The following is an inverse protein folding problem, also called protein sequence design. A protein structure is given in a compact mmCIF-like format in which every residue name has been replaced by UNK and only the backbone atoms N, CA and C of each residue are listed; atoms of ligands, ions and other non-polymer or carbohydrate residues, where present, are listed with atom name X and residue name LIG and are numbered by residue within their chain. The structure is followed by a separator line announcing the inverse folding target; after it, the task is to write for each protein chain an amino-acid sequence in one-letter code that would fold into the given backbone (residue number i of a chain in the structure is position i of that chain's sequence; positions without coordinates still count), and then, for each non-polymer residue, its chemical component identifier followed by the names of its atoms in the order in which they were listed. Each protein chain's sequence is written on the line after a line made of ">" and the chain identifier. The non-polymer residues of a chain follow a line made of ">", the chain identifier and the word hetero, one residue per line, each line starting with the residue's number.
data_IF_646069156706
#
_entry.id   IF_646069156706
#
_cell.length_a   1.000
_cell.length_b   1.000
_cell.length_c   1.000
_cell.angle_alpha   90.00
_cell.angle_beta   90.00
_cell.angle_gamma   90.00
#
_symmetry.space_group_name_H-M   'P 1'
#
loop_
_entity.id
_entity.type
_entity.pdbx_description
1 polymer ?
#
# COMPACT_ATOMS: atom_id res chain seq x y z
N UNK A 1 -26.93 -25.10 22.95
CA UNK A 1 -27.08 -23.62 23.19
C UNK A 1 -25.63 -23.88 23.57
N UNK A 2 -24.85 -23.54 22.39
CA UNK A 2 -23.62 -23.23 22.34
C UNK A 2 -22.91 -21.25 22.97
N UNK A 3 -22.50 -21.63 23.73
CA UNK A 3 -22.62 -20.11 24.67
C UNK A 3 -21.22 -20.04 24.70
N UNK A 4 -21.39 -18.86 23.60
CA UNK A 4 -20.00 -18.20 23.30
C UNK A 4 -19.26 -17.27 24.48
N UNK A 5 -17.91 -17.37 25.38
CA UNK A 5 -17.15 -17.39 26.02
C UNK A 5 -16.92 -15.85 26.30
N UNK A 6 -17.33 -15.04 25.01
CA UNK A 6 -17.04 -13.66 24.57
C UNK A 6 -17.94 -12.50 24.00
N UNK A 7 -18.10 -11.63 24.42
CA UNK A 7 -18.68 -10.72 23.12
C UNK A 7 -17.62 -10.41 22.17
N UNK A 8 -18.45 -9.39 21.24
CA UNK A 8 -18.14 -8.89 19.85
C UNK A 8 -17.24 -7.70 20.91
N UNK A 9 -17.54 -6.97 21.94
CA UNK A 9 -17.36 -5.76 22.82
C UNK A 9 -15.97 -6.19 23.34
N UNK A 10 -15.47 -7.16 23.67
CA UNK A 10 -14.16 -7.62 24.47
C UNK A 10 -13.57 -7.89 23.69
N UNK A 11 -13.70 -7.96 22.48
CA UNK A 11 -12.61 -8.46 21.32
C UNK A 11 -12.29 -7.05 20.84
N UNK A 12 -13.03 -5.98 20.42
CA UNK A 12 -12.91 -4.84 20.66
C UNK A 12 -11.79 -4.12 21.40
N UNK A 13 -12.12 -4.37 22.56
CA UNK A 13 -11.23 -3.69 23.64
C UNK A 13 -10.07 -5.04 23.75
N UNK A 14 -9.80 -5.81 23.61
CA UNK A 14 -8.78 -7.05 23.61
C UNK A 14 -7.70 -5.57 22.29
N UNK A 15 -8.38 -5.58 21.17
CA UNK A 15 -7.27 -4.62 19.82
C UNK A 15 -7.20 -3.59 19.89
N UNK A 16 -7.95 -2.86 20.39
CA UNK A 16 -7.77 -1.41 20.99
C UNK A 16 -6.63 -1.17 21.83
N UNK A 17 -6.38 -2.22 23.18
CA UNK A 17 -5.19 -2.61 24.14
C UNK A 17 -3.45 -2.60 23.24
N UNK A 18 -4.29 -3.84 22.44
CA UNK A 18 -2.88 -4.22 21.16
C UNK A 18 -1.96 -3.17 20.12
N UNK A 19 -3.28 -2.75 20.03
CA UNK A 19 -2.67 -1.27 19.36
C UNK A 19 -2.35 -0.20 20.36
N UNK A 20 -2.78 0.10 20.84
CA UNK A 20 -2.37 1.11 21.71
C UNK A 20 -1.25 1.09 22.56
N UNK A 21 -1.02 -0.31 22.80
CA UNK A 21 -0.16 -0.52 23.75
C UNK A 21 -0.36 -0.24 25.34
N UNK A 22 -1.62 -0.01 25.36
CA UNK A 22 -2.26 1.05 27.22
C UNK A 22 -3.29 1.24 26.77
N UNK A 23 -3.95 0.52 28.18
CA UNK A 23 -5.36 0.44 28.52
C UNK A 23 -5.76 1.95 28.87
N UNK A 24 -4.89 2.65 29.32
CA UNK A 24 -5.84 3.87 29.35
C UNK A 24 -5.86 4.68 27.64
N UNK A 25 -4.91 4.78 27.12
CA UNK A 25 -5.23 5.21 25.57
C UNK A 25 -6.04 4.49 24.51
N UNK A 26 -6.55 2.98 25.53
CA UNK A 26 -7.20 2.31 24.16
C UNK A 26 -8.62 2.65 25.51
N UNK A 27 -8.87 2.89 26.06
CA UNK A 27 -10.16 3.65 26.79
C UNK A 27 -10.22 4.72 26.21
N UNK A 28 -9.58 5.87 26.00
CA UNK A 28 -9.71 6.71 25.50
C UNK A 28 -10.02 7.25 23.67
N UNK A 29 -9.14 6.05 23.22
CA UNK A 29 -9.90 5.69 21.62
C UNK A 29 -11.17 5.32 21.42
N UNK A 30 -11.82 4.66 23.14
CA UNK A 30 -12.99 3.70 22.74
C UNK A 30 -14.19 4.94 22.96
N UNK A 31 -13.82 5.83 23.82
CA UNK A 31 -14.74 6.58 24.80
C UNK A 31 -15.37 6.33 25.65
N UNK A 32 -14.28 5.36 26.75
CA UNK A 32 -14.36 4.47 28.10
C UNK A 32 -13.62 5.26 29.08
N UNK A 33 -14.26 4.39 30.39
CA UNK A 33 -13.66 4.85 31.23
C UNK A 33 -12.07 3.41 31.72
N UNK A 34 -10.88 3.77 31.45
CA UNK A 34 -10.03 2.77 32.14
C UNK A 34 -10.87 1.33 32.87
N UNK A 35 -11.22 2.29 33.78
CA UNK A 35 -11.43 0.88 34.90
C UNK A 35 -12.63 -0.30 34.07
N UNK A 36 -13.15 0.70 33.55
CA UNK A 36 -14.30 -0.35 32.52
C UNK A 36 -13.59 -1.09 31.36
N UNK A 37 -12.30 -0.72 30.69
CA UNK A 37 -11.43 -0.99 29.84
C UNK A 37 -10.71 -3.01 30.87
N UNK A 38 -10.35 -2.16 32.01
CA UNK A 38 -9.67 -3.34 32.76
C UNK A 38 -10.76 -4.79 33.34
N UNK A 39 -11.80 -4.30 33.40
CA UNK A 39 -12.86 -5.27 34.42
C UNK A 39 -13.48 -5.75 32.55
N UNK A 40 -13.60 -5.45 31.89
CA UNK A 40 -14.04 -6.12 30.63
C UNK A 40 -12.35 -7.46 30.53
N UNK A 41 -11.55 -6.60 30.73
CA UNK A 41 -10.53 -7.78 30.28
C UNK A 41 -10.38 -8.99 31.16
N UNK A 42 -10.15 -8.45 32.23
CA UNK A 42 -10.00 -9.39 33.60
C UNK A 42 -11.54 -10.46 33.45
N UNK A 43 -12.88 -10.15 32.73
CA UNK A 43 -14.07 -10.83 32.76
C UNK A 43 -13.83 -11.89 31.48
N UNK A 44 -12.59 -11.52 30.42
CA UNK A 44 -12.53 -12.23 29.39
C UNK A 44 -11.17 -13.52 29.81
N UNK A 45 -10.62 -13.04 30.46
CA UNK A 45 -9.61 -13.35 30.89
C UNK A 45 -10.10 -14.62 31.71
N UNK A 46 -10.87 -14.26 33.28
CA UNK A 46 -11.70 -15.48 33.70
C UNK A 46 -12.16 -16.23 32.78
N UNK A 47 -13.28 -15.77 31.88
CA UNK A 47 -13.91 -17.00 30.79
C UNK A 47 -13.31 -17.44 30.37
N UNK A 48 -11.82 -17.29 29.63
CA UNK A 48 -11.34 -18.29 28.54
C UNK A 48 -10.59 -19.13 29.60
N UNK A 49 -10.26 -18.90 30.75
CA UNK A 49 -9.47 -18.93 31.87
C UNK A 49 -7.79 -18.88 31.62
N UNK A 50 -7.33 -18.03 31.11
CA UNK A 50 -6.08 -17.50 30.49
C UNK A 50 -5.42 -15.96 30.22
N UNK A 51 -4.66 -16.11 30.96
CA UNK A 51 -4.10 -14.09 31.02
C UNK A 51 -3.66 -14.16 29.41
N UNK A 52 -4.43 -12.84 28.85
CA UNK A 52 -4.13 -12.68 27.63
C UNK A 52 -3.05 -10.72 28.14
N UNK A 53 -2.48 -10.19 28.58
CA UNK A 53 -1.58 -9.42 29.00
C UNK A 53 -0.93 -9.79 29.96
N UNK A 54 0.51 -9.54 29.71
CA UNK A 54 1.01 -9.41 30.75
C UNK A 54 1.43 -8.44 31.80
N UNK A 55 1.35 -8.71 33.07
CA UNK A 55 0.85 -7.74 33.93
C UNK A 55 2.15 -7.14 34.82
N UNK A 56 3.61 -7.22 34.51
CA UNK A 56 4.70 -7.00 34.61
C UNK A 56 5.87 -5.92 34.53
N UNK A 57 4.92 -4.92 33.60
CA UNK A 57 5.38 -4.09 32.78
C UNK A 57 4.54 -2.76 33.27
N UNK A 58 5.56 -1.78 32.50
CA UNK A 58 4.57 -0.14 31.82
C UNK A 58 3.83 -0.15 30.96
N UNK A 59 3.97 -1.57 29.91
CA UNK A 59 3.39 -1.29 28.38
C UNK A 59 2.28 -2.44 28.66
N UNK A 60 0.92 -2.56 27.66
CA UNK A 60 -0.15 -3.66 27.35
C UNK A 60 0.96 -4.79 26.60
N UNK A 61 1.65 -5.76 27.23
CA UNK A 61 2.03 -6.81 26.06
C UNK A 61 1.24 -7.73 26.26
N UNK A 62 0.84 -8.17 24.91
CA UNK A 62 -0.02 -9.43 24.87
C UNK A 62 0.99 -10.95 25.42
N UNK A 63 0.32 -11.90 26.16
CA UNK A 63 1.04 -12.98 26.45
C UNK A 63 0.37 -14.37 24.94
N UNK A 64 1.41 -15.13 25.15
CA UNK A 64 0.83 -16.12 24.02
C UNK A 64 -0.65 -16.30 23.76
N UNK A 65 -1.12 -16.84 24.77
CA UNK A 65 -2.53 -17.10 24.63
C UNK A 65 -3.17 -15.40 23.78
N UNK A 66 -2.69 -14.14 24.47
CA UNK A 66 -3.58 -12.69 24.31
C UNK A 66 -3.06 -12.99 22.43
N UNK A 67 -1.63 -13.35 21.74
CA UNK A 67 -1.58 -13.22 20.40
C UNK A 67 -2.58 -14.12 19.41
N UNK A 68 -2.98 -15.53 20.49
CA UNK A 68 -3.35 -15.94 19.57
C UNK A 68 -4.96 -15.75 19.25
N UNK A 69 -5.81 -15.14 20.52
CA UNK A 69 -7.08 -14.59 20.47
C UNK A 69 -6.92 -13.34 19.42
N UNK A 70 -6.15 -12.40 19.32
CA UNK A 70 -6.11 -11.44 18.63
C UNK A 70 -6.05 -11.95 16.71
N UNK A 71 -5.22 -12.74 16.85
CA UNK A 71 -5.26 -13.36 15.21
C UNK A 71 -6.84 -13.37 14.94
N UNK A 72 -7.44 -13.88 16.18
CA UNK A 72 -8.90 -14.30 15.46
C UNK A 72 -9.68 -13.23 15.87
N UNK A 73 -9.58 -12.43 16.69
CA UNK A 73 -10.40 -11.22 17.32
C UNK A 73 -10.53 -10.34 15.45
N UNK A 74 -9.01 -9.72 15.03
CA UNK A 74 -8.97 -9.02 13.60
C UNK A 74 -10.40 -9.85 12.66
N UNK A 75 -10.07 -10.83 12.84
CA UNK A 75 -11.00 -12.05 11.57
C UNK A 75 -12.51 -12.01 11.78
N UNK A 76 -12.74 -12.17 12.95
CA UNK A 76 -14.29 -12.45 13.34
C UNK A 76 -14.78 -11.04 13.33
N UNK A 77 -13.92 -9.40 14.02
CA UNK A 77 -14.32 -8.07 13.59
C UNK A 77 -14.40 -7.95 12.33
N UNK A 78 -13.78 -8.11 11.42
CA UNK A 78 -13.63 -8.46 10.24
C UNK A 78 -14.72 -8.87 9.25
N UNK A 79 -14.98 -10.10 9.71
CA UNK A 79 -16.37 -10.85 9.14
C UNK A 79 -17.69 -9.76 9.49
N UNK A 80 -17.85 -9.46 10.97
CA UNK A 80 -19.23 -8.70 11.11
C UNK A 80 -18.94 -6.98 9.92
N UNK A 81 -17.88 -6.59 10.38
CA UNK A 81 -17.97 -5.61 9.34
C UNK A 81 -18.26 -6.04 8.19
N UNK A 82 -17.74 -6.89 7.23
CA UNK A 82 -18.07 -7.59 6.05
C UNK A 82 -19.70 -7.64 5.92
N UNK A 83 -20.49 -8.63 7.17
CA UNK A 83 -21.64 -8.92 6.68
C UNK A 83 -22.48 -7.16 6.87
N UNK A 84 -22.20 -6.67 7.32
CA UNK A 84 -22.77 -5.31 7.70
C UNK A 84 -22.96 -4.14 6.07
N UNK A 85 -21.50 -4.08 5.60
CA UNK A 85 -21.37 -3.62 4.67
C UNK A 85 -22.24 -4.46 3.43
N UNK A 86 -22.41 -5.61 2.83
CA UNK A 86 -23.14 -6.43 2.21
C UNK A 86 -24.45 -6.34 2.07
N UNK A 87 -25.00 -5.98 3.75
CA UNK A 87 -25.96 -5.35 3.96
C UNK A 87 -26.44 -4.21 3.43
N UNK A 88 -25.89 -2.98 3.99
CA UNK A 88 -25.55 -1.43 3.14
C UNK A 88 -25.59 -1.68 1.41
N UNK A 89 -24.65 -2.55 1.21
CA UNK A 89 -24.79 -2.95 -0.36
C UNK A 89 -26.09 -3.19 -1.03
N UNK A 90 -26.89 -4.10 -0.69
CA UNK A 90 -28.12 -4.22 -0.93
C UNK A 90 -29.36 -3.34 -0.71
N UNK A 91 -28.86 -2.49 0.43
CA UNK A 91 -30.14 -1.38 0.20
C UNK A 91 -29.61 0.25 -0.08
N UNK A 92 -28.28 0.12 -0.61
CA UNK A 92 -28.19 1.33 -1.24
C UNK A 92 -28.12 1.16 -3.05
N UNK A 93 -29.23 1.99 -3.22
CA UNK A 93 -29.97 1.72 -4.85
C UNK A 93 -28.58 2.73 -5.88
N UNK A 94 -27.71 3.74 -5.10
CA UNK A 94 -26.76 4.81 -5.72
C UNK A 94 -25.74 4.85 -4.50
N UNK A 95 -24.34 4.34 -5.23
CA UNK A 95 -23.55 4.14 -3.88
C UNK A 95 -22.46 2.82 -3.60
N UNK A 96 -22.07 2.67 -2.08
CA UNK A 96 -21.20 2.08 -1.91
C UNK A 96 -20.13 2.21 -1.55
N UNK A 97 -18.97 1.65 -0.71
CA UNK A 97 -17.62 1.82 -0.99
C UNK A 97 -17.03 0.82 -1.42
N UNK A 98 -15.90 1.94 -1.95
CA UNK A 98 -14.52 0.90 -2.38
C UNK A 98 -13.46 1.70 -1.52
N UNK A 99 -12.81 0.44 -1.04
CA UNK A 99 -11.62 0.02 -0.04
C UNK A 99 -10.46 -0.42 -1.05
N UNK A 100 -9.24 -0.06 -1.32
CA UNK A 100 -8.76 -0.41 -2.32
C UNK A 100 -7.33 -0.14 -1.51
N UNK A 101 -6.09 -1.01 -1.75
CA UNK A 101 -4.75 -0.74 -0.86
C UNK A 101 -3.66 -0.29 -2.03
N UNK A 102 -2.69 -0.02 -1.45
CA UNK A 102 -1.60 0.11 -2.36
C UNK A 102 -0.50 0.08 -1.67
N UNK A 103 1.07 -0.81 -2.32
CA UNK A 103 2.19 -0.15 -1.66
C UNK A 103 2.68 0.89 -2.28
N UNK A 104 3.40 1.61 -1.53
CA UNK A 104 4.10 3.12 -1.89
C UNK A 104 4.08 4.15 -2.85
N UNK A 105 5.07 3.24 -3.62
CA UNK A 105 5.10 3.54 -5.45
C UNK A 105 3.74 3.62 -6.03
N UNK A 106 3.01 2.24 -5.94
CA UNK A 106 1.75 2.18 -7.08
C UNK A 106 0.41 3.34 -6.33
N UNK A 107 0.34 3.36 -4.51
CA UNK A 107 -0.28 3.95 -3.87
C UNK A 107 -0.60 5.85 -4.22
N UNK A 108 0.69 5.68 -4.61
CA UNK A 108 1.67 7.83 -4.72
C UNK A 108 1.07 8.21 -6.03
N UNK A 109 1.52 7.18 -7.01
CA UNK A 109 1.27 7.90 -8.52
C UNK A 109 0.28 6.75 -9.39
N UNK A 110 0.39 5.95 -9.65
CA UNK A 110 -0.83 5.23 -9.97
C UNK A 110 -2.23 4.63 -9.34
N UNK A 111 -2.37 4.78 -8.24
CA UNK A 111 -3.57 4.65 -7.96
C UNK A 111 -4.79 6.11 -7.61
N UNK A 112 -4.29 7.08 -7.44
CA UNK A 112 -4.80 8.45 -8.24
C UNK A 112 -5.36 8.58 -9.23
N UNK A 113 -4.66 7.98 -10.26
CA UNK A 113 -5.60 8.08 -11.65
C UNK A 113 -6.13 7.21 -12.26
N UNK A 114 -5.87 6.12 -11.71
CA UNK A 114 -7.31 4.61 -11.60
C UNK A 114 -8.82 5.05 -11.06
N UNK A 115 -8.38 5.69 -9.62
CA UNK A 115 -9.34 6.24 -8.86
C UNK A 115 -10.32 7.26 -9.41
N UNK A 116 -9.32 8.52 -10.34
CA UNK A 116 -9.67 9.50 -11.05
C UNK A 116 -10.51 9.40 -11.84
N UNK A 117 -10.26 8.34 -12.80
CA UNK A 117 -11.32 7.44 -14.01
C UNK A 117 -12.61 6.83 -12.99
N UNK A 118 -12.13 5.83 -12.37
CA UNK A 118 -13.25 5.50 -11.25
C UNK A 118 -14.62 6.40 -11.12
N UNK A 119 -14.02 6.99 -9.96
CA UNK A 119 -14.99 8.48 -9.50
C UNK A 119 -16.01 9.14 -10.85
N UNK A 120 -14.97 9.16 -11.73
CA UNK A 120 -15.81 10.09 -13.37
C UNK A 120 -16.97 9.29 -13.10
N UNK A 121 -16.98 8.02 -13.28
CA UNK A 121 -17.76 7.45 -13.85
C UNK A 121 -19.15 7.10 -12.35
N UNK A 122 -18.67 6.80 -11.04
CA UNK A 122 -19.08 6.40 -10.54
C UNK A 122 -18.83 7.63 -9.02
N UNK A 123 -20.36 8.83 -9.43
CA UNK A 123 -19.41 9.72 -8.51
C UNK A 123 -19.85 9.56 -6.65
N UNK A 124 -20.90 8.91 -7.04
CA UNK A 124 -21.33 8.75 -5.27
C UNK A 124 -20.76 7.32 -4.32
N UNK A 125 -20.31 6.78 -5.44
CA UNK A 125 -19.54 5.47 -4.37
C UNK A 125 -17.96 6.26 -3.84
N UNK A 126 -18.29 5.97 -2.19
CA UNK A 126 -16.99 6.54 -1.29
C UNK A 126 -16.00 5.76 -1.34
N UNK A 127 -14.79 6.62 -2.14
CA UNK A 127 -13.67 5.97 -2.12
C UNK A 127 -12.45 5.79 -1.37
N UNK A 128 -11.84 5.19 -0.26
CA UNK A 128 -10.80 4.78 0.75
C UNK A 128 -9.26 4.35 -0.05
N UNK A 129 -8.31 5.04 -0.27
CA UNK A 129 -6.93 4.85 -0.41
C UNK A 129 -6.74 4.02 0.87
N UNK A 130 -5.65 2.76 0.89
CA UNK A 130 -4.83 2.81 2.09
C UNK A 130 -3.47 2.41 1.38
N UNK A 131 -3.00 3.40 1.84
CA UNK A 131 -1.22 3.16 1.07
C UNK A 131 -0.29 2.92 2.32
N UNK A 132 0.22 1.58 2.21
CA UNK A 132 1.14 1.34 3.43
C UNK A 132 2.17 0.15 2.49
N UNK A 133 2.94 -0.64 3.62
CA UNK A 133 4.28 -1.43 3.55
C UNK A 133 3.32 -2.72 2.55
N UNK A 134 3.76 -3.59 1.17
CA UNK A 134 3.59 -4.68 0.90
C UNK A 134 2.90 -5.48 2.03
N UNK A 135 3.61 -6.07 3.02
CA UNK A 135 3.50 -6.26 3.95
C UNK A 135 2.12 -6.11 4.87
N UNK A 136 1.74 -4.85 5.28
CA UNK A 136 0.51 -4.56 6.10
C UNK A 136 -0.72 -4.39 5.34
N UNK A 137 0.11 -4.14 3.55
CA UNK A 137 -1.39 -4.25 2.66
C UNK A 137 -1.92 -5.74 2.56
N UNK A 138 -1.08 -6.55 2.60
CA UNK A 138 -1.42 -7.72 2.08
C UNK A 138 -2.53 -8.48 3.62
N UNK A 139 -1.70 -7.82 5.05
CA UNK A 139 -2.35 -8.35 6.27
C UNK A 139 -4.17 -7.89 5.98
N UNK A 140 -3.82 -6.36 5.62
CA UNK A 140 -5.09 -5.43 5.61
C UNK A 140 -6.15 -5.97 4.81
N UNK A 141 -5.56 -6.70 3.58
CA UNK A 141 -6.55 -7.27 2.52
C UNK A 141 -6.68 -9.02 3.22
N UNK A 142 -6.15 -9.70 3.82
CA UNK A 142 -6.32 -10.63 4.32
C UNK A 142 -7.83 -10.51 5.08
N UNK A 143 -7.28 -9.59 6.12
CA UNK A 143 -8.16 -8.88 7.33
C UNK A 143 -10.23 -8.55 6.76
N UNK A 144 -9.70 -8.02 5.33
CA UNK A 144 -10.84 -7.43 4.78
C UNK A 144 -10.95 -5.92 5.29
N UNK A 145 -9.96 -5.58 5.49
CA UNK A 145 -10.11 -4.06 5.93
C UNK A 145 -9.75 -3.72 4.18
N UNK A 146 -9.54 -3.68 3.58
CA UNK A 146 -9.15 -3.49 1.99
C UNK A 146 -9.79 -5.01 1.30
N UNK A 147 -10.68 -4.35 0.18
CA UNK A 147 -11.38 -5.15 -0.53
C UNK A 147 -9.96 -6.11 -1.72
N UNK A 148 -9.58 -4.69 -2.43
CA UNK A 148 -8.03 -5.41 -3.36
C UNK A 148 -7.06 -4.23 -3.07
N UNK A 149 -5.71 -5.03 -3.38
CA UNK A 149 -4.39 -3.88 -3.56
C UNK A 149 -3.38 -4.20 -4.87
N UNK A 150 -3.02 -3.32 -5.44
CA UNK A 150 -2.15 -3.48 -6.04
C UNK A 150 -0.68 -3.07 -5.20
N UNK A 151 0.52 -4.04 -5.17
CA UNK A 151 1.63 -4.38 -4.59
C UNK A 151 2.84 -4.24 -5.70
N UNK A 152 3.44 -4.14 -5.18
CA UNK A 152 5.58 -4.12 -5.86
C UNK A 152 5.78 -5.14 -5.31
N UNK A 153 5.71 -5.84 -3.96
CA UNK A 153 6.78 -6.89 -3.52
C UNK A 153 6.13 -7.89 -3.21
N UNK A 154 6.68 -8.76 -2.32
CA UNK A 154 6.16 -9.95 -2.05
C UNK A 154 5.50 -10.40 -1.20
N UNK A 155 4.30 -11.08 -0.93
CA UNK A 155 3.12 -11.10 0.09
C UNK A 155 4.03 -12.06 0.82
N UNK A 156 4.04 -11.96 2.25
CA UNK A 156 4.47 -12.48 3.08
C UNK A 156 4.19 -14.40 3.13
N UNK A 157 4.89 -14.57 3.10
CA UNK A 157 5.38 -16.14 2.85
C UNK A 157 4.01 -17.14 4.05
N UNK A 158 3.65 -15.98 5.55
CA UNK A 158 2.83 -16.87 6.39
C UNK A 158 1.33 -16.42 6.06
N UNK A 159 1.00 -15.91 5.03
CA UNK A 159 -0.27 -15.65 4.25
C UNK A 159 -0.66 -16.04 2.94
N UNK A 160 0.61 -16.13 2.14
CA UNK A 160 0.76 -16.14 0.53
C UNK A 160 -0.44 -17.76 0.11
N UNK A 161 -0.78 -18.55 0.60
CA UNK A 161 -2.17 -18.94 0.46
C UNK A 161 -3.40 -18.98 0.53
N UNK A 162 -3.55 -17.46 1.70
CA UNK A 162 -4.79 -17.06 2.10
C UNK A 162 -4.84 -16.36 0.90
N UNK A 163 -3.88 -15.47 -0.13
CA UNK A 163 -4.49 -14.68 -0.52
C UNK A 163 -4.41 -14.82 -2.39
N UNK A 164 -5.29 -14.91 -3.16
CA UNK A 164 -5.24 -14.61 -4.38
C UNK A 164 -4.48 -13.49 -4.69
N UNK A 165 -3.21 -13.84 -5.82
CA UNK A 165 -2.70 -13.07 -6.55
C UNK A 165 -2.34 -13.42 -7.89
N UNK A 166 -2.26 -12.55 -8.88
CA UNK A 166 -2.31 -12.17 -10.00
C UNK A 166 -1.44 -11.26 -10.63
N UNK A 167 -0.82 -11.42 -11.39
CA UNK A 167 0.45 -10.68 -12.01
C UNK A 167 -0.56 -9.66 -12.72
N UNK A 168 -0.31 -8.47 -12.49
CA UNK A 168 -1.22 -7.17 -13.23
C UNK A 168 -0.61 -6.15 -13.74
N UNK A 169 0.48 -5.59 -13.58
CA UNK A 169 1.20 -4.79 -14.61
C UNK A 169 2.60 -4.98 -14.62
N UNK A 170 3.23 -4.31 -15.86
CA UNK A 170 4.91 -4.60 -15.34
C UNK A 170 5.45 -2.68 -14.88
N UNK A 171 6.65 -2.68 -13.81
CA UNK A 171 6.88 -1.56 -13.65
C UNK A 171 8.14 -1.79 -13.47
N UNK A 172 9.28 -0.93 -14.79
CA UNK A 172 9.96 -0.58 -15.71
C UNK A 172 11.00 0.32 -13.50
N UNK A 173 12.21 -0.16 -13.52
CA UNK A 173 13.02 0.44 -12.39
C UNK A 173 14.18 1.32 -13.79
N UNK A 174 14.58 3.08 -13.60
CA UNK A 174 15.24 3.35 -14.51
C UNK A 174 16.18 4.10 -13.20
N UNK A 175 17.71 4.01 -13.76
CA UNK A 175 18.62 4.52 -13.26
C UNK A 175 18.56 5.96 -13.67
N UNK A 176 18.42 6.89 -12.39
CA UNK A 176 18.15 8.36 -12.78
C UNK A 176 19.29 9.28 -11.94
N UNK A 177 19.97 10.20 -13.22
CA UNK A 177 20.85 11.08 -12.50
C UNK A 177 20.41 12.45 -12.42
N UNK A 178 21.58 13.24 -11.42
CA UNK A 178 20.85 14.91 -11.45
C UNK A 178 21.30 15.69 -13.15
N UNK A 179 20.74 16.13 -13.71
CA UNK A 179 21.09 17.05 -14.90
C UNK A 179 22.88 17.05 -15.32
N UNK A 180 23.19 17.63 -13.68
CA UNK A 180 24.48 18.42 -13.64
C UNK A 180 25.83 16.91 -13.84
N UNK A 181 25.34 15.96 -13.40
CA UNK A 181 26.23 14.39 -13.23
C UNK A 181 27.03 14.70 -14.59
N UNK A 182 28.38 14.23 -14.61
CA UNK A 182 29.27 13.70 -15.33
C UNK A 182 28.51 13.05 -16.53
N UNK A 183 27.99 11.71 -16.17
CA UNK A 183 27.63 10.53 -16.64
C UNK A 183 26.27 10.97 -17.08
N UNK A 184 25.88 12.12 -17.02
CA UNK A 184 24.27 12.43 -17.24
C UNK A 184 24.12 12.93 -19.25
N UNK A 185 25.34 13.01 -19.44
CA UNK A 185 25.77 13.15 -21.23
C UNK A 185 25.83 12.00 -21.92
N UNK A 186 26.44 10.86 -21.31
CA UNK A 186 27.05 9.46 -21.87
C UNK A 186 25.63 8.98 -22.28
N UNK A 187 25.79 8.39 -23.37
CA UNK A 187 24.52 7.48 -24.16
C UNK A 187 24.25 6.32 -22.95
N UNK A 188 25.15 5.44 -23.32
CA UNK A 188 25.12 4.94 -22.19
C UNK A 188 26.71 4.15 -21.26
N UNK A 189 25.65 3.62 -20.03
CA UNK A 189 26.53 3.56 -19.02
C UNK A 189 27.09 1.76 -19.25
N UNK A 190 28.50 1.24 -19.24
CA UNK A 190 28.90 0.06 -18.50
C UNK A 190 28.07 -0.26 -16.99
N UNK A 191 27.90 -1.75 -16.95
CA UNK A 191 27.63 -2.28 -15.66
C UNK A 191 29.06 -1.93 -14.79
N UNK A 192 30.20 -1.58 -15.06
CA UNK A 192 31.07 -1.35 -14.41
C UNK A 192 31.30 -0.02 -13.85
N UNK A 193 30.58 0.91 -14.37
CA UNK A 193 30.27 2.26 -14.28
C UNK A 193 29.58 2.51 -12.89
N UNK A 194 28.69 1.56 -12.91
CA UNK A 194 27.60 2.03 -11.51
C UNK A 194 28.64 1.31 -10.57
N UNK A 195 29.72 0.75 -9.85
CA UNK A 195 30.22 0.75 -9.27
C UNK A 195 31.37 1.99 -8.92
N UNK A 196 31.02 3.21 -9.46
CA UNK A 196 31.78 4.24 -9.05
C UNK A 196 30.62 5.47 -8.74
N UNK A 197 29.44 5.14 -8.76
CA UNK A 197 28.25 5.84 -8.63
C UNK A 197 28.12 5.92 -7.20
N UNK A 198 27.83 6.97 -6.19
CA UNK A 198 26.56 7.03 -5.23
C UNK A 198 25.45 7.11 -5.45
N UNK A 199 24.81 5.65 -4.20
CA UNK A 199 23.99 5.45 -4.70
C UNK A 199 22.68 6.35 -3.40
N UNK A 200 21.75 6.62 -4.30
CA UNK A 200 20.38 7.09 -2.77
C UNK A 200 19.88 6.12 -3.21
N UNK A 201 19.23 4.91 -1.90
CA UNK A 201 18.31 4.00 -1.84
C UNK A 201 17.53 3.89 -0.84
N UNK A 202 16.62 3.32 -0.88
CA UNK A 202 15.27 2.91 0.10
C UNK A 202 16.33 1.70 1.29
N UNK A 203 15.48 2.26 2.45
CA UNK A 203 16.27 1.23 3.70
C UNK A 203 16.38 -0.14 3.39
N UNK A 204 17.21 -1.01 3.81
CA UNK A 204 17.47 -2.30 3.51
C UNK A 204 16.18 -3.21 3.89
N UNK A 205 15.41 -2.95 4.84
CA UNK A 205 14.05 -3.38 5.31
C UNK A 205 13.31 -3.21 4.43
N UNK A 206 13.17 -2.42 3.52
CA UNK A 206 12.33 -2.17 2.22
C UNK A 206 11.95 -3.40 1.20
N UNK A 207 10.54 -3.57 0.89
CA UNK A 207 10.98 -4.55 0.15
C UNK A 207 11.20 -4.61 -1.46
N UNK A 208 10.55 -3.16 -1.65
CA UNK A 208 11.02 -2.24 -2.55
C UNK A 208 12.78 -2.73 -2.96
N UNK A 209 13.36 -2.03 -1.75
CA UNK A 209 14.49 -2.17 -2.19
C UNK A 209 15.34 -3.73 -2.07
N UNK A 210 14.95 -4.92 -1.69
CA UNK A 210 14.79 -6.20 -1.65
C UNK A 210 15.12 -6.65 -3.35
N UNK A 211 13.70 -6.37 -3.73
CA UNK A 211 13.31 -6.51 -4.94
C UNK A 211 14.05 -5.96 -5.90
N UNK A 212 14.31 -4.76 -6.03
CA UNK A 212 15.60 -3.86 -6.85
C UNK A 212 16.95 -4.69 -6.68
N UNK A 213 17.22 -4.94 -5.31
CA UNK A 213 18.62 -5.31 -5.35
C UNK A 213 18.44 -6.69 -5.90
N UNK A 214 18.03 -7.28 -5.73
CA UNK A 214 17.41 -8.85 -6.40
C UNK A 214 17.76 -9.00 -8.37
N UNK A 215 16.83 -7.63 -8.70
CA UNK A 215 16.61 -7.71 -10.25
C UNK A 215 18.27 -6.84 -10.86
N UNK A 216 18.54 -6.45 -9.93
CA UNK A 216 20.39 -6.08 -10.37
C UNK A 216 21.43 -6.74 -10.12
N UNK A 217 20.96 -8.01 -9.55
CA UNK A 217 21.91 -9.04 -9.02
C UNK A 217 21.74 -9.86 -10.18
N UNK A 218 20.53 -10.53 -10.65
CA UNK A 218 19.95 -11.32 -11.69
C UNK A 218 20.42 -10.56 -12.88
N UNK A 219 20.20 -9.07 -13.15
CA UNK A 219 21.10 -8.78 -14.22
C UNK A 219 22.55 -8.70 -14.22
N UNK A 220 23.26 -9.36 -13.86
CA UNK A 220 25.18 -9.82 -13.48
C UNK A 220 25.24 -8.34 -12.42
N UNK A 221 24.96 -8.02 -11.57
CA UNK A 221 25.71 -6.63 -10.66
C UNK A 221 25.92 -7.58 -9.27
N UNK A 222 27.21 -7.21 -8.59
CA UNK A 222 27.51 -7.64 -7.65
C UNK A 222 26.72 -6.45 -6.75
N UNK A 223 25.81 -6.28 -6.27
CA UNK A 223 25.21 -5.32 -5.09
C UNK A 223 25.33 -5.17 -3.75
N UNK A 224 26.62 -5.79 -3.75
CA UNK A 224 27.81 -5.77 -2.35
C UNK A 224 28.05 -4.99 -2.95
N UNK A 225 28.93 -4.30 -3.85
CA UNK A 225 30.21 -3.33 -4.36
C UNK A 225 29.74 -2.32 -4.81
N UNK A 226 27.91 -1.96 -4.67
CA UNK A 226 27.07 -0.79 -4.66
C UNK A 226 27.40 -0.09 -3.60
N UNK A 227 28.22 1.50 -3.82
CA UNK A 227 28.64 2.10 -2.86
C UNK A 227 26.97 3.68 -2.83
N UNK A 228 26.52 2.62 -1.21
CA UNK A 228 25.76 3.18 -0.60
C UNK A 228 25.64 4.29 0.11
N UNK A 229 25.57 5.28 -0.40
CA UNK A 229 25.67 7.11 -0.03
C UNK A 229 24.70 7.53 1.17
N UNK A 230 23.55 7.46 0.80
CA UNK A 230 22.00 7.80 1.59
C UNK A 230 21.22 6.81 1.59
N UNK A 231 20.60 6.25 2.69
CA UNK A 231 19.19 5.57 2.71
C UNK A 231 18.28 6.47 3.37
N UNK A 232 17.03 6.02 2.63
CA UNK A 232 16.01 6.80 2.87
C UNK A 232 14.85 6.10 2.89
N UNK A 233 13.92 6.47 3.34
CA UNK A 233 12.48 5.55 3.69
C UNK A 233 10.95 5.98 2.53
N UNK A 234 11.43 7.15 1.78
CA UNK A 234 10.33 7.30 0.67
C UNK A 234 11.14 7.59 -0.34
N UNK A 235 10.37 7.37 -1.68
CA UNK A 235 11.11 7.59 -3.08
C UNK A 235 10.43 8.99 -3.52
N UNK A 236 10.06 9.78 -2.80
CA UNK A 236 9.91 11.02 -2.90
C UNK A 236 11.63 11.93 -2.42
N UNK A 237 11.33 11.74 -1.24
CA UNK A 237 12.78 12.04 -1.00
C UNK A 237 13.89 11.40 -1.69
N UNK A 238 14.21 10.42 -1.70
CA UNK A 238 15.17 10.08 -2.61
C UNK A 238 14.80 10.51 -3.85
N UNK A 239 14.35 11.06 -4.47
CA UNK A 239 13.60 11.63 -6.15
C UNK A 239 14.54 13.00 -5.67
N UNK A 240 14.11 13.72 -4.45
CA UNK A 240 14.62 15.39 -4.46
C UNK A 240 16.34 15.25 -3.58
N UNK A 241 16.75 14.38 -3.31
CA UNK A 241 17.95 14.00 -3.46
C UNK A 241 18.75 13.84 -4.38
N UNK A 242 18.38 13.20 -5.28
CA UNK A 242 18.98 13.11 -6.76
C UNK A 242 19.10 14.04 -7.31
N UNK A 243 17.71 14.84 -7.50
CA UNK A 243 17.66 16.10 -8.22
C UNK A 243 18.58 17.22 -7.32
N UNK A 244 18.35 17.22 -6.39
CA UNK A 244 19.69 17.99 -5.65
C UNK A 244 21.15 17.55 -5.51
N UNK A 245 21.80 16.98 -6.44
CA UNK A 245 22.73 16.48 -7.17
C UNK A 245 23.80 15.29 -5.75
N UNK A 246 22.67 15.07 -5.02
CA UNK A 246 23.58 13.92 -3.79
C UNK A 246 23.40 12.63 -4.46
N UNK A 247 23.14 11.97 -5.20
CA UNK A 247 23.78 11.07 -5.77
C UNK A 247 22.73 10.57 -6.96
N UNK A 248 22.90 9.28 -7.19
CA UNK A 248 21.74 8.79 -7.88
C UNK A 248 21.17 7.41 -7.43
N UNK A 249 19.41 6.93 -8.33
CA UNK A 249 19.31 6.42 -7.77
C UNK A 249 18.22 5.16 -9.04
N UNK A 250 18.19 3.93 -8.40
CA UNK A 250 16.95 3.63 -9.48
C UNK A 250 15.53 3.58 -8.75
N UNK A 251 15.02 4.32 -9.56
CA UNK A 251 13.28 4.55 -9.63
C UNK A 251 12.22 4.11 -10.45
N UNK A 252 11.42 3.60 -10.13
CA UNK A 252 10.45 3.54 -11.15
C UNK A 252 9.84 4.44 -11.81
N UNK A 253 9.53 4.64 -13.41
CA UNK A 253 9.51 5.09 -14.49
C UNK A 253 8.44 6.02 -14.21
N UNK A 254 7.47 5.38 -13.37
CA UNK A 254 6.16 5.84 -13.11
C UNK A 254 6.28 7.20 -11.82
N UNK A 255 7.38 6.94 -11.55
CA UNK A 255 7.73 7.98 -10.22
C UNK A 255 8.82 9.49 -10.50
N UNK A 256 8.81 9.32 -11.76
CA UNK A 256 10.09 10.37 -12.36
C UNK A 256 9.55 11.02 -13.91
N UNK A 257 8.16 10.59 -14.14
CA UNK A 257 8.15 10.43 -15.77
C UNK A 257 8.30 12.09 -15.53
N UNK A 258 7.85 13.11 -14.57
CA UNK A 258 8.13 14.38 -14.94
C UNK A 258 8.83 15.09 -14.96
N UNK A 259 9.72 15.09 -13.87
CA UNK A 259 11.34 15.14 -13.85
C UNK A 259 12.04 15.00 -15.11
N UNK A 260 12.20 13.79 -15.45
CA UNK A 260 13.00 13.32 -16.96
C UNK A 260 12.00 14.27 -18.19
N UNK A 261 10.70 14.29 -18.44
CA UNK A 261 9.91 15.29 -19.07
C UNK A 261 10.32 17.04 -19.21
N UNK A 262 10.69 17.25 -17.82
CA UNK A 262 11.27 19.01 -17.39
C UNK A 262 12.84 18.87 -17.79
N UNK A 263 12.99 17.82 -18.13
CA UNK A 263 14.59 17.96 -17.63
C UNK A 263 15.43 18.17 -16.40
N UNK A 264 14.65 17.81 -15.48
CA UNK A 264 15.64 18.09 -13.84
C UNK A 264 15.83 16.89 -13.76
N UNK A 265 15.59 16.04 -14.57
CA UNK A 265 16.43 14.55 -13.86
C UNK A 265 16.66 14.04 -15.18
N UNK A 266 17.58 13.24 -15.95
CA UNK A 266 18.56 12.58 -16.58
C UNK A 266 17.93 10.65 -16.62
N UNK A 267 17.71 10.10 -17.56
CA UNK A 267 18.06 8.98 -17.20
C UNK A 267 19.21 8.28 -18.12
N UNK A 268 19.73 7.39 -16.67
CA UNK A 268 20.90 7.06 -17.12
C UNK A 268 20.97 5.66 -17.72
N UNK A 269 20.87 5.06 -18.94
CA UNK A 269 21.06 4.00 -19.76
C UNK A 269 22.40 2.73 -19.34
N UNK A 270 21.69 1.70 -19.17
CA UNK A 270 23.03 1.24 -18.69
C UNK A 270 22.77 -0.24 -19.63
N UNK A 271 24.10 -0.48 -20.63
CA UNK A 271 24.07 -1.33 -21.33
C UNK A 271 23.90 -2.57 -20.52
N UNK A 272 22.84 -3.86 -21.77
CA UNK A 272 22.36 -5.01 -21.29
C UNK A 272 21.57 -4.97 -19.68
N UNK A 273 20.89 -3.55 -19.08
CA UNK A 273 20.56 -3.97 -17.76
C UNK A 273 18.84 -3.43 -17.63
N UNK A 274 18.32 -4.22 -17.92
CA UNK A 274 16.59 -4.03 -17.70
C UNK A 274 16.20 -4.24 -16.58
N UNK A 275 15.96 -3.46 -15.79
CA UNK A 275 15.27 -3.82 -14.38
C UNK A 275 13.85 -3.67 -14.04
N UNK A 276 13.06 -4.32 -14.14
CA UNK A 276 11.69 -4.56 -14.21
C UNK A 276 11.09 -5.60 -13.57
N UNK A 277 10.10 -4.72 -12.78
CA UNK A 277 9.41 -5.56 -11.48
C UNK A 277 7.89 -5.96 -12.17
N UNK A 278 7.51 -6.90 -11.57
CA UNK A 278 5.82 -7.50 -12.05
C UNK A 278 5.10 -6.66 -10.64
N UNK A 279 3.87 -5.71 -10.67
CA UNK A 279 3.20 -5.20 -9.67
C UNK A 279 2.01 -6.37 -10.01
N UNK A 280 1.35 -6.74 -8.67
CA UNK A 280 0.24 -7.89 -8.22
C UNK A 280 -0.85 -7.27 -7.97
N UNK A 281 -1.60 -7.83 -8.40
CA UNK A 281 -3.48 -7.67 -8.10
C UNK A 281 -3.19 -8.52 -6.96
N UNK A 282 -3.82 -8.49 -5.64
CA UNK A 282 -4.29 -9.09 -4.57
C UNK A 282 -5.28 -9.11 -4.02
N UNK A 283 -6.14 -10.16 -3.95
CA UNK A 283 -7.55 -10.37 -2.78
C UNK A 283 -7.83 -11.27 -2.55
N UNK A 284 -8.78 -11.32 -1.42
CA UNK A 284 -8.92 -12.69 -0.78
C UNK A 284 -10.41 -13.41 -1.33
N UNK A 285 -10.16 -14.85 -1.55
CA UNK A 285 -10.53 -15.74 -2.71
C UNK A 285 -12.30 -15.76 -1.86
N UNK A 286 -12.31 -15.76 -0.86
CA UNK A 286 -13.80 -16.02 -0.19
C UNK A 286 -14.43 -14.77 0.60
N UNK A 287 -13.95 -13.46 0.18
CA UNK A 287 -14.42 -12.69 0.78
C UNK A 287 -15.66 -11.72 0.03
N UNK A 288 -16.49 -11.29 0.64
CA UNK A 288 -17.32 -10.16 -0.11
C UNK A 288 -17.19 -9.56 -0.76
N UNK A 289 -16.95 -9.33 -1.78
CA UNK A 289 -16.66 -8.39 -2.79
C UNK A 289 -17.86 -6.98 -3.20
N UNK A 290 -17.98 -6.02 -2.75
CA UNK A 290 -18.42 -4.87 -2.93
C UNK A 290 -19.22 -4.94 -4.41
N UNK A 291 -19.91 -4.04 -4.76
CA UNK A 291 -20.47 -3.74 -6.12
C UNK A 291 -19.65 -2.74 -6.75
N UNK A 292 -18.63 -2.06 -5.60
CA UNK A 292 -18.18 -0.81 -6.22
C UNK A 292 -16.78 -1.83 -6.82
N UNK A 293 -16.14 -2.69 -5.62
CA UNK A 293 -14.62 -3.08 -6.20
C UNK A 293 -15.24 -3.95 -7.25
N UNK A 294 -15.99 -4.85 -7.42
CA UNK A 294 -16.60 -5.58 -8.64
C UNK A 294 -16.37 -4.60 -9.95
N UNK A 295 -17.23 -3.14 -10.10
CA UNK A 295 -17.08 -2.13 -11.20
C UNK A 295 -15.67 -2.01 -11.46
N UNK A 296 -14.53 -1.89 -10.14
CA UNK A 296 -13.28 -1.36 -10.08
C UNK A 296 -12.87 -2.30 -11.23
N UNK A 297 -13.09 -3.52 -10.75
CA UNK A 297 -12.17 -4.32 -11.14
C UNK A 297 -12.38 -4.76 -12.60
N UNK A 298 -13.85 -3.95 -12.78
CA UNK A 298 -14.18 -4.57 -14.38
C UNK A 298 -13.90 -3.76 -14.81
N UNK A 299 -13.89 -2.45 -14.75
CA UNK A 299 -13.83 -1.01 -15.75
C UNK A 299 -12.15 -0.31 -15.66
N UNK A 300 -11.52 -0.31 -14.73
CA UNK A 300 -10.46 0.22 -14.24
C UNK A 300 -9.29 -0.14 -14.52
N UNK A 301 -9.62 -1.60 -13.39
CA UNK A 301 -7.78 -2.25 -14.11
C UNK A 301 -7.59 -3.11 -15.30
N UNK A 302 -8.42 -3.20 -16.23
CA UNK A 302 -7.82 -3.32 -17.53
C UNK A 302 -7.14 -2.29 -18.34
N UNK A 303 -7.88 -1.22 -18.33
CA UNK A 303 -7.09 -0.08 -18.74
C UNK A 303 -5.24 0.25 -18.06
N UNK A 304 -5.17 -0.11 -17.17
CA UNK A 304 -3.65 -0.30 -16.62
C UNK A 304 -2.84 -1.33 -16.75
N UNK A 305 -3.12 -2.57 -16.80
CA UNK A 305 -2.80 -4.21 -17.11
C UNK A 305 -1.85 -4.12 -18.04
N UNK A 306 -1.84 -3.32 -19.35
CA UNK A 306 -1.27 -3.92 -20.78
C UNK A 306 0.41 -3.20 -20.54
N UNK A 307 1.28 -3.96 -21.05
CA UNK A 307 2.64 -3.38 -21.05
C UNK A 307 2.57 -1.94 -21.91
N UNK A 308 1.14 -1.61 -23.01
CA UNK A 308 1.28 -0.71 -23.42
C UNK A 308 0.62 0.43 -23.33
N UNK A 309 0.10 -0.11 -21.83
CA UNK A 309 -0.42 0.72 -21.10
C UNK A 309 0.05 2.42 -21.14
N UNK A 310 -0.94 3.20 -21.35
CA UNK A 310 -0.83 4.47 -21.37
C UNK A 310 -0.01 5.14 -20.04
N UNK A 311 0.07 4.25 -18.72
CA UNK A 311 1.41 4.15 -17.71
C UNK A 311 2.63 4.64 -18.10
N UNK A 312 2.80 3.97 -19.48
CA UNK A 312 4.32 4.66 -20.34
C UNK A 312 4.02 5.90 -21.46
N UNK A 313 2.99 6.42 -21.54
CA UNK A 313 2.45 7.57 -22.53
C UNK A 313 1.87 8.30 -21.53
N UNK A 314 2.23 9.08 -20.87
CA UNK A 314 1.27 10.85 -20.55
C UNK A 314 0.67 11.50 -21.29
N UNK A 315 0.50 11.65 -22.74
CA UNK A 315 -0.12 12.50 -23.64
C UNK A 315 -1.27 12.18 -24.37
N UNK A 316 -2.02 11.06 -24.25
CA UNK A 316 -2.92 11.03 -25.05
C UNK A 316 -4.75 10.72 -24.56
N UNK A 317 -4.28 10.32 -23.33
CA UNK A 317 -5.86 10.24 -22.32
C UNK A 317 -6.26 10.71 -21.99
N UNK A 318 -6.21 12.38 -21.92
CA UNK A 318 -6.79 13.68 -21.16
C UNK A 318 -7.47 14.29 -22.02
N UNK A 319 -7.40 13.90 -23.30
CA UNK A 319 -8.21 14.92 -24.05
C UNK A 319 -9.42 14.55 -24.28
N UNK A 320 -9.94 15.13 -23.18
CA UNK A 320 -10.99 15.26 -22.34
C UNK A 320 -11.97 16.50 -22.62
N UNK A 321 -12.85 16.67 -23.68
CA UNK A 321 -13.19 18.22 -24.44
C UNK A 321 -14.05 18.96 -22.75
N UNK A 322 -13.40 20.15 -23.23
CA UNK A 322 -13.83 21.08 -22.44
C UNK A 322 -15.20 21.01 -22.34
N UNK A 323 -15.63 20.74 -21.07
CA UNK A 323 -17.11 20.98 -20.77
C UNK A 323 -17.62 22.15 -21.03
N UNK A 324 -18.49 22.50 -21.59
CA UNK A 324 -19.09 24.30 -21.62
C UNK A 324 -19.30 24.92 -20.26
N UNK A 325 -18.83 26.28 -20.33
CA UNK A 325 -18.68 27.18 -19.39
C UNK A 325 -20.22 26.76 -18.85
N UNK A 326 -20.63 26.70 -17.05
CA UNK A 326 -21.41 26.57 -16.13
C UNK A 326 -22.16 28.41 -16.62
N UNK A 327 -23.16 28.47 -17.04
CA UNK A 327 -23.67 29.86 -17.32
C UNK A 327 -24.05 29.92 -15.75
N UNK A 328 -23.94 31.07 -15.11
CA UNK A 328 -24.38 31.45 -13.72
C UNK A 328 -25.35 30.92 -13.11
N UNK A 329 -24.86 31.01 -12.41
CA UNK A 329 -25.66 31.04 -10.71
C UNK A 329 -25.43 32.26 -9.92
N UNK A 330 -26.61 32.95 -9.74
CA UNK A 330 -26.73 34.44 -9.46
C UNK A 330 -26.89 33.82 -8.02
N UNK A 331 -25.80 34.19 -7.12
CA UNK A 331 -26.27 34.30 -5.46
C UNK A 331 -27.44 35.58 -5.30
N UNK A 332 -27.79 35.44 -4.88
CA UNK A 332 -29.40 36.47 -4.28
C UNK A 332 -28.37 36.59 -2.46
N UNK A 333 -28.60 37.57 -2.14
CA UNK A 333 -27.96 38.17 -0.75
C UNK A 333 -29.13 37.61 -0.15
#
# INVERSE_FOLDING_TARGET
>A
MDNLRFSLDQLRILRAIAREGSFKRAADSLYVSQPAVSLQVQNLEKQLNVCLFDRCGRSAQLTEPGRVLLSYCDRILSQCHEACRALEDLNSLRGGHLRVGASQTTGTYLMPRMLGLFRHKHPDVVVQLHVHSTRRTSWSVLNGQIDLAIIGGEIPVEISEQLLCQPYANDELQLVLPLEHPMARQSELQKEDLYRLGFIALDAQSTTRKVVDQLLSDGGLEVQRLRIDMELNSIEAIKNAVQSGLGVAFLPVLTVERELAMGSLVRGRVADLLVCRQLKLIEHPSRYCSRAAEAFKREVLPLFASADSPVARPSEALKVRPSEPLKNVRFRR
#
